data_IF_619783365729
#
_entry.id   IF_619783365729
#
_cell.length_a   1.000
_cell.length_b   1.000
_cell.length_c   1.000
_cell.angle_alpha   90.00
_cell.angle_beta   90.00
_cell.angle_gamma   90.00
#
_symmetry.space_group_name_H-M   'P 1'
#
loop_
_entity.id
_entity.type
_entity.pdbx_description
1 polymer ?
#
# COMPACT_ATOMS: atom_id res chain seq x y z
N UNK A 1 58.96 89.10 -2.57
CA UNK A 1 59.85 87.98 -2.73
C UNK A 1 59.31 86.80 -1.96
N UNK A 2 58.71 87.28 -0.83
CA UNK A 2 57.78 86.20 0.31
C UNK A 2 57.16 85.27 -0.80
N UNK A 3 56.07 85.94 -1.31
CA UNK A 3 54.95 85.32 -2.21
C UNK A 3 55.14 84.52 -3.12
N UNK A 4 56.52 84.24 -3.94
CA UNK A 4 57.04 83.28 -4.66
C UNK A 4 57.79 81.90 -3.98
N UNK A 5 58.37 82.17 -2.48
CA UNK A 5 58.69 80.99 -1.87
C UNK A 5 58.01 80.18 -1.43
N UNK A 6 56.42 80.76 -1.05
CA UNK A 6 55.23 80.19 -0.24
C UNK A 6 54.70 79.31 -1.38
N UNK A 7 54.15 79.90 -2.84
CA UNK A 7 53.25 79.21 -3.83
C UNK A 7 53.52 78.05 -3.62
N UNK A 8 54.89 77.63 -4.11
CA UNK A 8 55.42 76.11 -4.50
C UNK A 8 55.51 74.84 -3.32
N UNK A 9 55.19 76.19 -2.21
CA UNK A 9 55.21 75.31 -0.95
C UNK A 9 53.83 74.24 -0.46
N UNK A 10 53.06 75.62 -0.75
CA UNK A 10 51.40 74.90 -0.94
C UNK A 10 50.70 73.92 -1.85
N UNK A 11 51.15 74.13 -3.02
CA UNK A 11 50.87 73.55 -3.57
C UNK A 11 51.57 72.24 -3.62
N UNK A 12 52.71 71.53 -3.28
CA UNK A 12 53.36 70.32 -2.93
C UNK A 12 52.76 70.33 -1.38
N UNK A 13 52.27 70.86 -0.75
CA UNK A 13 51.29 70.38 0.71
C UNK A 13 50.15 69.74 0.53
N UNK A 14 49.21 70.73 -0.92
CA UNK A 14 47.83 70.07 -1.15
C UNK A 14 47.98 68.77 -2.10
N UNK A 15 49.15 68.84 -3.09
CA UNK A 15 49.17 67.54 -3.46
C UNK A 15 49.30 66.20 -2.78
N UNK A 16 49.84 66.09 -1.68
CA UNK A 16 50.15 65.35 -0.18
C UNK A 16 49.04 65.30 0.37
N UNK A 17 48.25 65.94 0.45
CA UNK A 17 47.28 66.05 1.41
C UNK A 17 46.23 65.19 -0.10
N UNK A 18 45.82 65.56 -0.92
CA UNK A 18 45.06 65.05 -1.93
C UNK A 18 45.27 63.00 -2.54
N UNK A 19 46.78 63.16 -2.05
CA UNK A 19 47.62 61.64 -2.60
C UNK A 19 47.07 61.01 -0.87
N UNK A 20 47.31 61.26 -0.04
CA UNK A 20 46.58 60.78 1.47
C UNK A 20 45.47 60.15 1.45
N UNK A 21 44.51 61.51 0.87
CA UNK A 21 43.23 61.39 0.90
C UNK A 21 42.72 59.97 -0.35
N UNK A 22 43.54 60.04 -1.55
CA UNK A 22 43.08 58.79 -2.43
C UNK A 22 43.49 57.52 -1.83
N UNK A 23 44.78 57.78 -1.18
CA UNK A 23 45.05 56.73 -0.81
C UNK A 23 44.21 55.98 0.43
N UNK A 24 43.54 56.76 1.46
CA UNK A 24 42.52 56.54 2.13
C UNK A 24 41.65 55.64 1.53
N UNK A 25 41.15 56.32 0.36
CA UNK A 25 39.97 56.15 0.01
C UNK A 25 40.24 54.86 -0.85
N UNK A 26 41.36 54.23 -1.21
CA UNK A 26 41.76 53.02 -1.84
C UNK A 26 41.68 51.98 -0.81
N UNK A 27 42.55 52.11 0.21
CA UNK A 27 42.49 51.38 1.79
C UNK A 27 41.07 51.26 2.16
N UNK A 28 40.44 52.12 1.85
CA UNK A 28 39.27 51.71 2.90
C UNK A 28 38.06 51.21 1.46
N UNK A 29 38.69 51.17 0.14
CA UNK A 29 37.67 50.48 -0.93
C UNK A 29 37.82 48.63 -0.57
N UNK A 30 39.47 48.50 -0.38
CA UNK A 30 39.78 47.53 -0.14
C UNK A 30 39.67 46.77 0.84
N UNK A 31 39.63 47.29 2.13
CA UNK A 31 38.96 46.93 3.57
C UNK A 31 37.46 46.29 3.37
N UNK A 32 36.78 47.61 3.04
CA UNK A 32 34.90 47.08 2.26
C UNK A 32 35.04 45.99 1.96
N UNK A 33 35.60 45.87 0.71
CA UNK A 33 35.93 43.96 -0.08
C UNK A 33 36.47 43.48 0.38
N UNK A 34 37.52 43.13 1.35
CA UNK A 34 37.90 41.85 2.40
C UNK A 34 36.91 41.65 3.35
N UNK A 35 36.31 42.77 4.22
CA UNK A 35 35.29 42.49 4.85
C UNK A 35 33.71 41.97 4.25
N UNK A 36 33.78 41.93 3.30
CA UNK A 36 32.28 41.77 2.49
C UNK A 36 32.94 40.09 1.93
N UNK A 37 33.96 39.89 1.59
CA UNK A 37 34.46 38.51 1.39
C UNK A 37 34.74 37.08 2.48
N UNK A 38 35.20 37.77 3.20
CA UNK A 38 35.61 37.15 4.78
C UNK A 38 33.35 36.95 5.21
N UNK A 39 32.68 38.04 5.11
CA UNK A 39 31.60 37.62 5.64
C UNK A 39 30.95 36.24 4.49
N UNK A 40 30.30 36.78 2.77
CA UNK A 40 30.48 35.91 2.35
C UNK A 40 31.04 34.16 2.65
N UNK A 41 32.05 34.35 3.13
CA UNK A 41 32.46 32.94 3.15
C UNK A 41 32.09 32.21 4.36
N UNK A 42 31.71 33.03 5.37
CA UNK A 42 31.44 32.53 6.56
C UNK A 42 30.34 32.07 6.48
N UNK A 43 29.51 32.86 5.76
CA UNK A 43 28.27 32.71 5.43
C UNK A 43 27.76 31.28 4.46
N UNK A 44 28.31 31.44 3.76
CA UNK A 44 28.46 29.71 3.07
C UNK A 44 29.11 28.89 3.71
N UNK A 45 29.83 28.69 4.72
CA UNK A 45 30.11 27.51 5.29
C UNK A 45 29.73 27.10 6.51
N UNK A 46 28.55 28.45 7.22
CA UNK A 46 27.14 28.28 7.68
C UNK A 46 25.98 27.27 6.88
N UNK A 47 25.98 27.94 5.92
CA UNK A 47 25.37 27.72 4.76
C UNK A 47 25.26 26.00 4.41
N UNK A 48 26.80 25.57 4.28
CA UNK A 48 27.20 24.10 4.48
C UNK A 48 27.35 23.71 5.31
N UNK A 49 27.13 24.21 6.75
CA UNK A 49 26.85 23.28 8.06
C UNK A 49 25.56 23.16 7.97
N UNK A 50 24.67 23.85 7.72
CA UNK A 50 23.12 23.54 7.95
C UNK A 50 22.86 22.79 7.00
N UNK A 51 23.30 22.30 5.99
CA UNK A 51 23.37 21.51 4.71
C UNK A 51 24.03 20.11 5.24
N UNK A 52 24.92 19.93 5.58
CA UNK A 52 25.34 18.56 6.10
C UNK A 52 24.90 18.22 7.65
N UNK A 53 24.08 19.15 8.31
CA UNK A 53 22.99 18.90 9.43
C UNK A 53 21.68 18.26 8.63
N UNK A 54 21.01 19.00 8.09
CA UNK A 54 20.09 18.71 7.01
C UNK A 54 20.03 17.21 6.60
N UNK A 55 21.39 17.05 5.42
CA UNK A 55 21.26 15.57 5.29
C UNK A 55 21.82 14.48 6.55
N UNK A 56 22.42 14.57 7.56
CA UNK A 56 22.51 14.24 8.32
C UNK A 56 21.44 13.14 9.12
N UNK A 57 20.25 14.39 9.37
CA UNK A 57 18.88 14.35 10.16
C UNK A 57 18.35 13.42 8.77
N UNK A 58 18.02 13.64 7.45
CA UNK A 58 17.27 12.82 6.81
C UNK A 58 17.89 11.49 6.83
N UNK A 59 19.58 11.60 6.59
CA UNK A 59 20.28 10.08 7.04
C UNK A 59 19.68 9.05 7.75
N UNK A 60 19.42 9.58 9.37
CA UNK A 60 18.89 9.01 10.28
C UNK A 60 17.13 8.57 10.01
N UNK A 61 16.55 9.45 9.79
CA UNK A 61 15.24 9.27 9.14
C UNK A 61 15.02 7.86 8.23
N UNK A 62 15.83 7.67 7.39
CA UNK A 62 15.76 6.78 6.57
C UNK A 62 16.57 5.51 7.05
N UNK A 63 17.22 5.71 8.10
CA UNK A 63 17.96 4.22 8.74
C UNK A 63 16.42 4.33 10.02
N UNK A 64 16.20 4.91 10.38
CA UNK A 64 15.25 4.57 11.61
C UNK A 64 14.26 4.03 10.62
N UNK A 65 13.54 4.14 9.31
CA UNK A 65 12.40 3.59 8.37
C UNK A 65 13.19 2.54 8.51
N UNK A 66 13.94 1.94 7.40
CA UNK A 66 14.70 0.93 7.42
C UNK A 66 14.72 -0.56 8.58
N UNK A 67 15.19 0.59 9.58
CA UNK A 67 15.11 -0.24 11.02
C UNK A 67 13.72 -1.00 11.10
N UNK A 68 12.70 -0.19 11.35
CA UNK A 68 10.96 -0.44 11.74
C UNK A 68 10.66 -1.23 10.22
N UNK A 69 11.13 -1.14 9.00
CA UNK A 69 10.61 -2.20 7.88
C UNK A 69 11.42 -3.33 8.28
N UNK A 70 12.51 -3.74 8.85
CA UNK A 70 13.30 -5.43 9.66
C UNK A 70 12.49 -5.81 10.32
N UNK A 71 12.29 -5.09 11.22
CA UNK A 71 11.25 -5.75 12.75
C UNK A 71 9.67 -6.04 11.80
N UNK A 72 9.03 -5.14 11.31
CA UNK A 72 7.74 -5.83 10.41
C UNK A 72 8.45 -6.95 9.56
N UNK A 73 9.54 -7.00 8.95
CA UNK A 73 9.78 -8.42 8.35
C UNK A 73 10.32 -9.50 8.76
N UNK A 74 9.96 -9.19 10.37
CA UNK A 74 10.63 -10.34 11.23
C UNK A 74 12.19 -10.01 11.86
N UNK A 75 12.85 -9.50 11.24
CA UNK A 75 14.59 -9.27 11.22
C UNK A 75 14.57 -8.65 12.12
N UNK A 76 15.76 -8.57 12.84
CA UNK A 76 16.45 -7.69 13.72
C UNK A 76 15.61 -7.44 15.19
N UNK A 77 15.27 -8.65 15.40
CA UNK A 77 13.91 -8.45 16.11
C UNK A 77 14.61 -8.68 17.96
N UNK A 78 16.27 -9.30 18.00
CA UNK A 78 17.05 -9.73 19.39
C UNK A 78 16.96 -8.02 20.19
N UNK A 79 16.93 -7.11 19.19
CA UNK A 79 16.80 -5.75 19.72
C UNK A 79 16.31 -5.02 20.35
N UNK A 80 14.90 -5.36 20.13
CA UNK A 80 13.38 -4.99 21.15
C UNK A 80 13.31 -5.92 22.35
N UNK A 81 12.57 -5.12 22.90
CA UNK A 81 12.35 -5.85 24.22
C UNK A 81 10.89 -6.50 24.64
N UNK A 82 10.42 -7.27 25.31
CA UNK A 82 9.45 -7.66 25.36
C UNK A 82 8.34 -6.86 25.22
N UNK A 83 8.10 -5.96 25.63
CA UNK A 83 7.08 -5.12 25.37
C UNK A 83 6.99 -4.44 23.92
N UNK A 84 8.24 -4.28 23.66
CA UNK A 84 8.19 -3.83 21.73
C UNK A 84 7.73 -4.46 20.77
N UNK A 85 8.01 -6.07 21.56
CA UNK A 85 7.50 -7.02 20.28
C UNK A 85 6.35 -7.64 20.69
N UNK A 86 5.54 -7.29 21.55
CA UNK A 86 4.33 -7.62 21.97
C UNK A 86 3.34 -6.36 21.03
N UNK A 87 3.99 -5.05 21.18
CA UNK A 87 3.72 -3.64 20.29
C UNK A 87 3.81 -4.22 18.74
N UNK A 88 4.65 -4.91 18.43
CA UNK A 88 4.73 -4.87 16.67
C UNK A 88 4.06 -6.31 16.31
N UNK A 89 3.80 -7.40 17.37
CA UNK A 89 2.69 -7.76 16.83
C UNK A 89 0.86 -7.87 16.83
N UNK A 90 0.60 -6.79 17.59
CA UNK A 90 -0.36 -6.60 17.94
C UNK A 90 -0.61 -5.56 16.62
N UNK A 91 0.30 -4.83 16.06
CA UNK A 91 0.05 -3.96 14.96
C UNK A 91 0.22 -4.42 14.04
N UNK A 92 0.96 -5.54 13.78
CA UNK A 92 0.96 -6.91 12.39
C UNK A 92 -0.18 -7.51 12.43
N UNK A 93 -1.03 -7.97 13.64
CA UNK A 93 -2.26 -8.70 13.29
C UNK A 93 -3.46 -7.14 13.36
N UNK A 94 -3.26 -6.07 13.49
CA UNK A 94 -3.98 -5.34 13.30
C UNK A 94 -3.72 -4.90 11.64
N UNK A 95 -3.17 -4.57 11.13
CA UNK A 95 -2.69 -4.48 9.92
C UNK A 95 -3.39 -5.57 8.89
N UNK A 96 -3.09 -6.64 9.26
CA UNK A 96 -3.41 -7.97 8.50
C UNK A 96 -4.75 -7.89 8.16
N UNK A 97 -5.56 -7.67 9.67
CA UNK A 97 -7.09 -7.47 9.91
C UNK A 97 -7.25 -6.73 8.83
N UNK A 98 -6.99 -5.37 8.55
CA UNK A 98 -7.63 -4.88 7.67
C UNK A 98 -7.32 -5.22 6.17
N UNK A 99 -6.14 -5.62 5.93
CA UNK A 99 -5.98 -6.20 4.52
C UNK A 99 -6.78 -7.04 4.10
N UNK A 100 -6.97 -7.68 4.84
CA UNK A 100 -8.23 -9.18 4.83
C UNK A 100 -9.50 -8.61 4.46
N UNK A 101 -10.10 -7.73 5.27
CA UNK A 101 -11.33 -6.75 5.36
C UNK A 101 -11.24 -6.07 3.81
N UNK A 102 -10.43 -5.68 3.83
CA UNK A 102 -9.96 -4.79 2.23
C UNK A 102 -10.52 -5.94 1.18
N UNK A 103 -9.58 -7.00 1.36
CA UNK A 103 -9.62 -8.04 0.21
C UNK A 103 -10.91 -8.25 0.06
N UNK A 104 -11.95 -8.96 0.88
CA UNK A 104 -12.96 -9.60 1.10
C UNK A 104 -14.37 -8.49 0.43
N UNK A 105 -13.72 -7.01 1.10
CA UNK A 105 -14.85 -6.57 0.46
C UNK A 105 -14.85 -6.11 -1.36
N UNK A 106 -13.57 -5.84 -1.77
CA UNK A 106 -13.65 -6.13 -3.17
C UNK A 106 -13.83 -7.03 -4.05
N UNK A 107 -13.54 -8.37 -2.98
CA UNK A 107 -13.92 -9.39 -3.42
C UNK A 107 -15.80 -9.69 -3.84
N UNK A 108 -16.25 -8.82 -2.75
CA UNK A 108 -17.55 -8.90 -2.93
C UNK A 108 -18.29 -8.04 -4.02
N UNK A 109 -17.64 -7.06 -3.81
CA UNK A 109 -17.93 -5.83 -4.83
C UNK A 109 -18.02 -6.64 -6.49
N UNK A 110 -16.72 -7.36 -6.74
CA UNK A 110 -16.76 -7.84 -7.48
C UNK A 110 -17.83 -9.13 -8.05
N UNK A 111 -18.20 -9.79 -7.22
CA UNK A 111 -19.37 -11.10 -7.33
C UNK A 111 -20.70 -10.21 -7.50
N UNK A 112 -21.06 -9.36 -6.96
CA UNK A 112 -21.77 -8.43 -7.19
C UNK A 112 -22.29 -7.85 -8.19
N UNK A 113 -20.97 -7.31 -8.81
CA UNK A 113 -20.73 -7.15 -10.42
C UNK A 113 -21.39 -7.90 -11.36
N UNK A 114 -20.33 -8.96 -11.31
CA UNK A 114 -20.60 -10.37 -11.91
C UNK A 114 -21.83 -10.65 -11.71
N UNK A 115 -22.64 -11.34 -11.35
CA UNK A 115 -24.31 -11.46 -10.90
C UNK A 115 -24.99 -10.64 -11.42
N UNK A 116 -24.71 -9.23 -11.11
CA UNK A 116 -25.72 -8.05 -12.00
C UNK A 116 -25.33 -8.19 -13.75
N UNK A 117 -24.10 -8.80 -14.03
CA UNK A 117 -24.11 -8.70 -15.74
C UNK A 117 -24.56 -10.29 -16.01
N UNK A 118 -24.42 -11.65 -15.40
CA UNK A 118 -25.03 -12.73 -15.58
C UNK A 118 -26.32 -12.03 -16.12
N UNK A 119 -27.57 -12.06 -15.00
CA UNK A 119 -28.88 -11.63 -14.69
C UNK A 119 -28.77 -10.77 -16.17
N UNK A 120 -28.58 -9.72 -16.48
CA UNK A 120 -28.65 -9.00 -17.63
C UNK A 120 -28.34 -9.73 -18.90
N UNK A 121 -27.15 -10.48 -18.86
CA UNK A 121 -27.51 -11.59 -19.94
C UNK A 121 -28.50 -12.64 -20.31
N UNK A 122 -28.45 -12.60 -19.40
CA UNK A 122 -29.96 -14.17 -18.96
C UNK A 122 -31.19 -13.28 -19.49
N UNK A 123 -30.97 -12.20 -19.56
CA UNK A 123 -32.66 -11.50 -19.96
C UNK A 123 -32.19 -11.22 -21.47
N UNK A 124 -31.14 -10.77 -21.96
CA UNK A 124 -31.13 -10.36 -23.08
C UNK A 124 -31.53 -11.86 -23.93
N UNK A 125 -30.56 -12.90 -24.01
CA UNK A 125 -30.90 -14.47 -24.06
C UNK A 125 -32.15 -14.94 -24.16
N UNK A 126 -33.14 -14.83 -23.36
CA UNK A 126 -34.25 -14.99 -23.12
C UNK A 126 -35.04 -14.22 -24.33
N UNK A 127 -34.56 -13.11 -24.29
CA UNK A 127 -35.39 -11.93 -25.34
C UNK A 127 -34.89 -12.69 -26.82
N UNK A 128 -33.91 -13.18 -26.98
CA UNK A 128 -33.28 -13.25 -28.15
C UNK A 128 -34.02 -14.58 -28.64
N UNK A 129 -33.76 -15.70 -27.55
CA UNK A 129 -34.37 -16.78 -27.81
C UNK A 129 -35.56 -16.74 -28.34
N UNK A 130 -36.81 -15.57 -27.47
CA UNK A 130 -38.14 -15.80 -28.41
C UNK A 130 -38.45 -14.69 -29.49
N UNK A 131 -37.33 -14.39 -29.78
CA UNK A 131 -37.18 -13.95 -30.88
C UNK A 131 -36.77 -14.70 -32.28
N UNK A 132 -36.49 -15.53 -31.83
CA UNK A 132 -35.71 -16.50 -32.87
C UNK A 132 -36.95 -17.42 -33.27
N UNK A 133 -37.59 -17.85 -31.90
CA UNK A 133 -38.60 -18.90 -32.47
C UNK A 133 -39.95 -18.32 -33.37
N UNK A 134 -39.98 -16.71 -32.74
CA UNK A 134 -41.02 -16.43 -33.56
C UNK A 134 -41.18 -15.70 -34.73
N UNK A 135 -39.55 -16.62 -35.35
CA UNK A 135 -38.86 -15.90 -36.59
C UNK A 135 -39.72 -17.23 -37.66
N UNK A 136 -40.86 -17.02 -38.54
CA UNK A 136 -41.06 -18.66 -38.93
C UNK A 136 -39.96 -19.17 -39.89
N UNK A 137 -39.69 -20.36 -39.67
CA UNK A 137 -39.04 -21.39 -40.64
C UNK A 137 -39.28 -20.78 -42.16
N UNK A 138 -38.75 -20.05 -42.46
CA UNK A 138 -38.13 -19.60 -44.16
C UNK A 138 -36.81 -19.68 -44.68
N UNK A 139 -36.41 -20.73 -44.68
CA UNK A 139 -35.29 -21.23 -45.89
C UNK A 139 -34.56 -22.50 -46.06
N UNK A 140 -34.97 -23.45 -46.72
CA UNK A 140 -33.92 -24.92 -46.92
C UNK A 140 -32.68 -25.32 -46.19
N UNK A 141 -33.42 -26.37 -45.76
CA UNK A 141 -32.22 -27.73 -45.83
C UNK A 141 -30.83 -28.01 -46.02
N UNK A 142 -30.08 -28.65 -44.97
CA UNK A 142 -29.46 -29.30 -44.91
C UNK A 142 -29.01 -29.84 -43.55
N UNK A 143 -29.13 -31.18 -42.83
CA UNK A 143 -28.36 -31.66 -41.78
C UNK A 143 -26.87 -31.45 -41.58
N UNK A 144 -26.72 -30.92 -41.09
CA UNK A 144 -25.20 -31.02 -40.31
C UNK A 144 -24.82 -31.63 -39.29
N UNK A 145 -24.71 -32.94 -39.23
CA UNK A 145 -24.90 -33.73 -37.35
C UNK A 145 -23.11 -33.01 -37.18
N UNK A 146 -23.71 -31.40 -36.22
CA UNK A 146 -22.70 -31.65 -35.14
C UNK A 146 -23.29 -31.97 -33.99
N UNK A 147 -22.41 -33.57 -33.87
CA UNK A 147 -21.57 -34.25 -32.68
C UNK A 147 -21.03 -33.34 -31.52
N UNK A 148 -21.83 -32.29 -31.19
CA UNK A 148 -20.79 -31.59 -30.26
C UNK A 148 -21.36 -32.49 -28.55
N UNK A 149 -20.18 -33.40 -28.16
CA UNK A 149 -20.27 -33.81 -27.26
C UNK A 149 -20.63 -33.16 -25.93
N UNK A 150 -21.78 -33.61 -25.11
CA UNK A 150 -21.82 -33.44 -23.49
C UNK A 150 -23.10 -32.17 -23.77
N UNK A 151 -23.84 -31.85 -23.77
CA UNK A 151 -25.17 -30.73 -23.24
C UNK A 151 -26.09 -31.18 -23.71
N UNK A 152 -26.88 -32.63 -23.50
CA UNK A 152 -28.34 -33.02 -23.52
C UNK A 152 -28.16 -34.25 -22.34
N UNK A 153 -28.13 -33.76 -20.74
CA UNK A 153 -28.55 -34.39 -19.62
C UNK A 153 -28.75 -33.76 -18.40
N UNK A 154 -28.86 -32.26 -18.62
CA UNK A 154 -29.76 -31.63 -17.25
C UNK A 154 -30.68 -30.78 -17.32
N UNK A 155 -31.44 -31.22 -18.37
CA UNK A 155 -32.99 -30.45 -19.13
C UNK A 155 -34.16 -31.79 -18.35
N UNK A 156 -33.80 -32.81 -18.01
CA UNK A 156 -34.72 -33.79 -17.88
C UNK A 156 -34.91 -34.08 -16.07
N UNK A 157 -33.79 -33.54 -15.00
CA UNK A 157 -33.85 -33.55 -13.87
C UNK A 157 -35.18 -32.72 -12.84
N UNK A 158 -35.07 -31.34 -13.74
CA UNK A 158 -35.74 -29.84 -13.50
C UNK A 158 -37.36 -30.19 -12.54
N UNK A 159 -38.09 -31.34 -13.06
CA UNK A 159 -39.35 -31.73 -13.41
C UNK A 159 -40.01 -32.18 -11.91
N UNK A 160 -39.12 -32.31 -10.98
CA UNK A 160 -39.67 -33.09 -9.73
C UNK A 160 -39.45 -32.58 -8.63
N UNK A 161 -39.56 -31.68 -8.40
CA UNK A 161 -39.59 -31.37 -6.70
C UNK A 161 -41.04 -30.48 -6.26
N UNK A 162 -41.86 -30.67 -5.17
CA UNK A 162 -42.72 -30.29 -3.92
C UNK A 162 -42.81 -29.02 -3.69
N UNK A 163 -44.20 -28.88 -4.40
CA UNK A 163 -44.82 -27.28 -4.32
C UNK A 163 -44.15 -26.31 -2.82
N UNK A 164 -43.67 -25.59 -2.41
CA UNK A 164 -43.88 -24.74 -1.40
C UNK A 164 -42.73 -24.75 -0.65
N UNK A 165 -41.57 -23.36 -0.57
CA UNK A 165 -41.93 -22.08 0.49
C UNK A 165 -41.07 -21.14 0.03
N UNK A 166 -41.43 -19.81 -0.06
CA UNK A 166 -40.62 -18.32 -0.22
C UNK A 166 -39.96 -18.15 0.33
N UNK A 167 -38.74 -18.21 -0.03
CA UNK A 167 -37.10 -18.07 0.71
C UNK A 167 -37.11 -16.43 0.46
N UNK A 168 -37.27 -15.62 1.30
CA UNK A 168 -37.09 -14.19 1.16
C UNK A 168 -35.36 -13.93 0.62
N UNK A 169 -35.33 -12.92 -0.04
CA UNK A 169 -33.72 -11.94 -0.28
C UNK A 169 -32.45 -11.97 0.41
N UNK A 170 -33.09 -12.06 1.75
CA UNK A 170 -32.42 -11.25 2.79
C UNK A 170 -31.45 -12.72 3.24
N UNK A 171 -31.16 -13.81 2.74
CA UNK A 171 -30.33 -14.74 3.27
C UNK A 171 -29.15 -15.30 2.30
N UNK A 172 -28.29 -14.78 1.90
CA UNK A 172 -27.41 -14.88 1.23
C UNK A 172 -26.26 -14.84 2.33
N UNK A 173 -26.04 -15.29 3.67
CA UNK A 173 -25.52 -15.33 4.95
C UNK A 173 -25.33 -17.20 4.91
N UNK A 174 -24.51 -17.22 4.00
CA UNK A 174 -23.73 -18.96 4.75
C UNK A 174 -22.64 -19.13 3.67
N UNK A 175 -21.84 -17.91 3.15
CA UNK A 175 -20.35 -18.62 2.65
C UNK A 175 -19.55 -18.05 3.89
N UNK A 176 -19.47 -18.69 4.50
CA UNK A 176 -18.45 -18.45 5.97
C UNK A 176 -16.67 -18.84 5.44
N UNK A 177 -16.69 -17.91 4.64
CA UNK A 177 -15.02 -18.07 3.96
C UNK A 177 -14.36 -17.57 5.44
N UNK A 178 -14.92 -17.45 6.56
CA UNK A 178 -13.97 -16.66 7.64
C UNK A 178 -13.93 -17.47 8.48
N UNK A 179 -13.67 -18.71 8.92
CA UNK A 179 -13.29 -19.31 9.88
C UNK A 179 -12.08 -20.38 9.65
N UNK A 180 -11.06 -20.30 9.15
CA UNK A 180 -9.55 -20.72 8.61
C UNK A 180 -8.54 -19.86 9.51
N UNK A 181 -8.52 -18.72 10.16
CA UNK A 181 -7.66 -18.42 10.53
C UNK A 181 -8.25 -17.73 12.02
N UNK A 182 -9.07 -18.59 12.77
CA UNK A 182 -8.84 -18.27 14.39
C UNK A 182 -7.95 -19.76 14.94
N UNK A 183 -6.47 -19.19 14.95
CA UNK A 183 -6.41 -20.12 15.93
C UNK A 183 -6.33 -18.96 17.11
N UNK A 184 -6.74 -19.42 18.02
CA UNK A 184 -7.01 -19.01 19.76
C UNK A 184 -5.16 -19.30 20.49
N UNK A 185 -4.89 -18.64 20.76
CA UNK A 185 -3.75 -18.08 21.25
C UNK A 185 -4.25 -18.45 22.68
N UNK A 186 -4.34 -19.40 23.29
CA UNK A 186 -4.30 -19.13 24.71
C UNK A 186 -3.15 -18.97 25.72
N UNK A 187 -2.96 -18.05 25.80
CA UNK A 187 -1.87 -17.42 27.06
C UNK A 187 -2.39 -17.79 28.39
N UNK A 188 -2.15 -19.54 28.91
CA UNK A 188 -2.41 -19.54 29.80
C UNK A 188 -1.15 -20.10 30.70
N UNK A 189 -0.39 -19.17 31.71
CA UNK A 189 0.65 -20.07 32.69
C UNK A 189 0.24 -20.40 33.60
N UNK A 190 0.84 -21.42 33.85
CA UNK A 190 1.54 -22.09 35.43
C UNK A 190 1.39 -23.62 35.46
N UNK A 191 2.71 -24.37 35.66
CA UNK A 191 2.69 -25.65 36.12
C UNK A 191 2.10 -26.32 37.18
N UNK A 192 1.47 -27.44 36.79
CA UNK A 192 2.18 -28.90 38.02
C UNK A 192 0.83 -29.53 37.52
N UNK A 193 1.94 -30.66 37.60
CA UNK A 193 1.40 -32.54 37.91
C UNK A 193 0.39 -33.11 37.39
N UNK A 194 0.77 -34.17 36.54
CA UNK A 194 -0.02 -35.57 36.34
C UNK A 194 -1.45 -35.16 36.56
N UNK A 195 -2.31 -36.84 36.19
CA UNK A 195 -2.07 -37.93 35.71
C UNK A 195 -3.34 -38.44 34.83
N UNK A 196 -3.04 -39.48 33.82
CA UNK A 196 -4.43 -40.24 33.26
C UNK A 196 -5.32 -39.86 32.08
N UNK A 197 -5.95 -40.25 31.14
CA UNK A 197 -6.45 -41.06 30.53
C UNK A 197 -7.40 -40.75 29.67
N UNK A 198 -8.41 -41.32 28.37
CA UNK A 198 -8.42 -40.50 26.92
C UNK A 198 -9.67 -40.43 26.80
N UNK A 199 -9.86 -38.89 26.35
CA UNK A 199 -11.18 -38.59 25.83
C UNK A 199 -11.24 -38.34 24.04
N UNK A 200 -11.66 -38.95 23.64
CA UNK A 200 -11.71 -39.50 21.79
C UNK A 200 -11.73 -38.07 21.24
N UNK A 201 -10.71 -37.11 21.38
CA UNK A 201 -10.62 -35.87 20.14
C UNK A 201 -11.50 -36.22 18.84
N UNK A 202 -12.66 -36.05 19.00
CA UNK A 202 -13.52 -35.55 17.83
C UNK A 202 -13.05 -35.21 16.61
N UNK A 203 -12.66 -36.18 15.54
CA UNK A 203 -11.71 -35.59 14.21
C UNK A 203 -12.68 -34.51 13.72
N UNK A 204 -11.99 -33.50 13.36
CA UNK A 204 -12.67 -32.63 12.55
C UNK A 204 -12.97 -33.30 11.22
N UNK A 205 -14.02 -33.73 11.14
CA UNK A 205 -14.56 -34.46 9.74
C UNK A 205 -14.29 -32.98 8.63
N UNK A 206 -13.53 -33.37 7.89
CA UNK A 206 -13.29 -32.47 7.08
C UNK A 206 -13.98 -32.98 5.72
N UNK A 207 -15.47 -32.81 6.14
CA UNK A 207 -16.34 -32.62 5.11
C UNK A 207 -15.83 -31.92 3.85
N UNK A 208 -15.59 -32.51 2.49
CA UNK A 208 -15.30 -31.64 1.49
C UNK A 208 -16.57 -31.50 0.93
N UNK A 209 -17.26 -30.05 0.48
CA UNK A 209 -17.85 -30.01 -0.22
C UNK A 209 -18.98 -30.53 -1.44
N UNK A 210 -19.80 -30.82 -1.56
CA UNK A 210 -20.26 -31.78 -2.52
C UNK A 210 -19.53 -31.68 -4.46
N UNK A 211 -19.58 -30.65 -4.60
CA UNK A 211 -18.63 -29.77 -6.09
C UNK A 211 -17.17 -30.07 -5.92
N UNK A 212 -16.49 -30.25 -4.97
CA UNK A 212 -14.97 -31.38 -4.46
C UNK A 212 -14.93 -32.12 -5.05
N UNK A 213 -16.01 -33.43 -4.43
CA UNK A 213 -16.09 -34.85 -4.95
C UNK A 213 -16.28 -35.52 -6.15
N UNK A 214 -17.03 -34.44 -7.39
CA UNK A 214 -16.84 -34.93 -8.63
C UNK A 214 -15.98 -35.40 -9.49
N UNK A 215 -15.05 -34.53 -9.11
CA UNK A 215 -13.10 -35.15 -9.95
C UNK A 215 -12.93 -36.11 -9.59
N UNK A 216 -13.21 -36.84 -8.45
CA UNK A 216 -12.31 -37.76 -7.60
C UNK A 216 -12.88 -39.15 -8.52
N UNK A 217 -14.28 -39.37 -9.17
CA UNK A 217 -14.53 -40.85 -9.31
C UNK A 217 -14.93 -41.03 -10.71
N UNK A 218 -13.44 -40.33 -12.04
CA UNK A 218 -13.36 -41.53 -12.43
C UNK A 218 -12.01 -42.05 -13.10
#
# INVERSE_FOLDING_TARGET
>A
MLILLILPNIEVMLLAESLIAHMERILERYERYSSAERQLIATDHESHGSWSLQHAKLKSRIEALQKTQRHIMGEDLDSLSLKELQNLEQQLDTALKHVRLRKNQMMFESISRLQKKDKELQIQNSVLTKKVNLVPFVSYTLPVPCKLFGITEVEKELSQQPPGEQRNPENISSFHFGTYISNEWQAGGNGAVEEESPREAGQPSIVLPPWMLQHMNQ
#
